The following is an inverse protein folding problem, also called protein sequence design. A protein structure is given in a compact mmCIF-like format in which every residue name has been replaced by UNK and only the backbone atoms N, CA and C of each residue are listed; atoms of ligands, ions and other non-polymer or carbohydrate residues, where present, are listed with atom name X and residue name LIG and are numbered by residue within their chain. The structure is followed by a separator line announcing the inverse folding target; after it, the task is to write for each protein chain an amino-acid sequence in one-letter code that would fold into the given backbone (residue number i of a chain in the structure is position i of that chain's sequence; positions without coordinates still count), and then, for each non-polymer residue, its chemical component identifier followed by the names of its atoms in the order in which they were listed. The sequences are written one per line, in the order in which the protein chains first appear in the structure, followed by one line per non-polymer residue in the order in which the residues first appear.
data_IF_761731086667
#
_entry.id   IF_761731086667
#
_cell.length_a   1.000
_cell.length_b   1.000
_cell.length_c   1.000
_cell.angle_alpha   90.00
_cell.angle_beta   90.00
_cell.angle_gamma   90.00
#
_symmetry.space_group_name_H-M   'P 1'
#
loop_
_entity.id
_entity.type
_entity.pdbx_description
1 polymer ?
#
# COMPACT_ATOMS: atom_id res chain seq x y z
N UNK A 1 2.82 -1.73 20.52
CA UNK A 1 2.83 -2.51 19.28
C UNK A 1 4.40 -1.97 17.75
N UNK A 2 5.01 -2.75 18.05
CA UNK A 2 6.22 -2.27 16.57
C UNK A 2 5.64 -2.95 15.63
N UNK A 3 5.82 -2.05 14.32
CA UNK A 3 5.60 -3.05 13.27
C UNK A 3 7.17 -3.23 13.04
N UNK A 4 7.21 -4.18 12.02
CA UNK A 4 9.07 -4.79 11.75
C UNK A 4 8.97 -4.24 10.03
N UNK A 5 9.72 -3.97 9.72
CA UNK A 5 9.77 -3.78 8.00
C UNK A 5 10.11 -5.01 7.28
N UNK A 6 9.38 -5.51 6.82
CA UNK A 6 9.78 -7.27 6.19
C UNK A 6 10.86 -6.72 4.66
N UNK A 7 10.29 -5.71 3.78
CA UNK A 7 11.16 -5.27 2.47
C UNK A 7 10.51 -3.93 1.60
N UNK A 8 11.36 -3.34 1.37
CA UNK A 8 10.97 -2.70 0.32
C UNK A 8 11.18 -2.87 -1.18
N UNK A 9 10.43 -3.14 -1.89
CA UNK A 9 10.44 -3.65 -2.97
C UNK A 9 9.45 -3.65 -4.39
N UNK A 10 10.03 -3.92 -5.37
CA UNK A 10 8.79 -3.47 -6.32
C UNK A 10 8.28 -4.53 -7.00
N UNK A 11 6.49 -4.37 -6.37
CA UNK A 11 5.72 -5.15 -7.16
C UNK A 11 5.95 -5.18 -8.77
N UNK A 12 5.72 -6.37 -9.10
CA UNK A 12 5.18 -6.64 -10.53
C UNK A 12 3.48 -7.38 -10.72
N UNK A 13 2.56 -6.54 -11.14
CA UNK A 13 1.16 -7.41 -11.46
C UNK A 13 0.85 -7.01 -12.81
N UNK A 14 0.20 -7.84 -12.77
CA UNK A 14 -0.90 -7.96 -13.97
C UNK A 14 -2.02 -6.89 -13.71
N UNK A 15 -2.04 -6.31 -14.77
CA UNK A 15 -2.99 -5.29 -15.00
C UNK A 15 -4.35 -5.74 -15.89
N UNK A 16 -5.20 -5.06 -15.25
CA UNK A 16 -6.95 -5.54 -16.17
C UNK A 16 -6.74 -5.83 -17.81
N UNK A 17 -5.82 -4.94 -18.46
CA UNK A 17 -5.79 -5.28 -19.96
C UNK A 17 -4.70 -6.18 -20.15
N UNK A 18 -4.50 -7.58 -19.42
CA UNK A 18 -3.46 -8.00 -19.52
C UNK A 18 -1.84 -7.88 -19.78
N UNK A 19 -1.74 -6.03 -19.69
CA UNK A 19 0.12 -5.58 -19.46
C UNK A 19 0.30 -6.08 -17.95
N UNK A 20 1.72 -5.78 -17.62
CA UNK A 20 2.38 -6.15 -16.68
C UNK A 20 2.49 -4.37 -15.72
N UNK A 21 2.31 -3.90 -14.82
CA UNK A 21 2.85 -2.55 -14.12
C UNK A 21 3.82 -2.85 -12.85
N UNK A 22 4.06 -1.91 -12.71
CA UNK A 22 4.99 -1.90 -11.43
C UNK A 22 4.90 -0.89 -10.58
N UNK A 23 5.06 -1.48 -9.17
CA UNK A 23 4.86 -0.41 -7.73
C UNK A 23 5.98 -0.94 -6.84
N UNK A 24 6.18 0.53 -6.28
CA UNK A 24 7.28 0.43 -4.99
C UNK A 24 6.10 -0.20 -4.21
N UNK A 25 6.93 -0.89 -3.21
CA UNK A 25 6.19 -1.21 -2.32
C UNK A 25 6.68 -1.57 -0.84
N UNK A 26 6.74 -1.29 0.09
CA UNK A 26 7.20 -1.30 1.54
C UNK A 26 6.19 -2.04 2.18
N UNK A 27 6.72 -2.99 2.79
CA UNK A 27 5.73 -4.21 3.58
C UNK A 27 6.02 -4.33 4.88
N UNK A 28 4.72 -4.58 6.11
CA UNK A 28 5.32 -4.73 7.25
C UNK A 28 4.42 -5.42 7.65
N UNK A 29 5.11 -6.21 9.10
CA UNK A 29 4.63 -7.61 9.52
C UNK A 29 4.16 -7.08 11.25
N UNK A 30 3.24 -7.05 11.60
CA UNK A 30 2.93 -7.21 13.15
C UNK A 30 3.13 -8.51 13.52
N UNK A 31 4.62 -8.67 14.54
CA UNK A 31 5.08 -9.41 14.86
C UNK A 31 4.08 -10.41 16.24
N UNK A 32 3.51 -9.72 16.51
CA UNK A 32 2.61 -10.68 17.31
C UNK A 32 1.13 -10.92 16.65
N UNK A 33 0.67 -10.58 15.97
CA UNK A 33 -0.44 -11.23 15.07
C UNK A 33 -0.33 -11.82 13.91
N UNK A 34 0.94 -11.18 13.30
CA UNK A 34 1.40 -11.91 11.61
C UNK A 34 0.59 -11.23 11.06
N UNK A 35 -0.15 -9.99 11.20
CA UNK A 35 -0.95 -9.23 10.45
C UNK A 35 -0.06 -8.69 9.72
N UNK A 36 -0.03 -8.27 8.19
CA UNK A 36 0.44 -7.67 7.24
C UNK A 36 -0.40 -6.18 6.91
N UNK A 37 0.92 -5.32 6.94
CA UNK A 37 0.18 -3.64 6.19
C UNK A 37 0.99 -3.54 4.31
N UNK A 38 0.71 -2.92 3.57
CA UNK A 38 1.49 -2.94 2.14
C UNK A 38 1.25 -1.13 2.11
N UNK A 39 2.49 -0.30 2.35
CA UNK A 39 2.14 0.95 1.58
C UNK A 39 2.98 1.18 0.73
N UNK A 40 2.06 1.38 -0.31
CA UNK A 40 2.08 1.81 -1.84
C UNK A 40 2.63 2.82 -2.07
N UNK A 41 3.54 3.73 -3.14
CA UNK A 41 3.74 5.15 -3.14
C UNK A 41 4.33 5.09 -4.57
N UNK A 42 3.26 6.22 -5.31
CA UNK A 42 3.34 7.01 -6.20
C UNK A 42 5.13 7.25 -6.47
N UNK A 43 5.87 6.74 -7.14
CA UNK A 43 7.29 7.09 -7.85
C UNK A 43 7.10 7.51 -9.17
N UNK A 44 8.28 8.46 -9.77
CA UNK A 44 8.06 8.58 -11.50
C UNK A 44 8.88 7.75 -12.22
N UNK A 45 8.85 6.68 -11.81
CA UNK A 45 9.56 5.60 -12.55
C UNK A 45 8.55 4.39 -12.57
N UNK A 46 7.12 4.27 -11.54
CA UNK A 46 6.40 3.76 -11.96
C UNK A 46 5.85 3.50 -13.70
N UNK A 47 5.47 2.53 -13.81
CA UNK A 47 5.36 2.08 -14.99
C UNK A 47 3.59 1.70 -14.75
N UNK A 48 2.43 1.93 -15.80
CA UNK A 48 1.30 1.01 -15.72
C UNK A 48 0.03 2.16 -14.95
N UNK A 49 -0.66 1.49 -14.41
CA UNK A 49 -1.87 1.84 -13.77
C UNK A 49 -1.70 3.05 -12.68
N UNK A 50 -2.66 4.21 -12.31
CA UNK A 50 -2.66 4.58 -11.45
C UNK A 50 -1.91 3.83 -9.99
N UNK A 51 -1.83 4.51 -9.29
CA UNK A 51 -1.93 3.36 -7.57
C UNK A 51 -3.13 3.66 -7.01
N UNK A 52 -3.87 4.67 -7.17
CA UNK A 52 -5.56 4.60 -7.17
C UNK A 52 -6.48 3.52 -7.34
N UNK A 53 -6.09 3.39 -9.48
CA UNK A 53 -6.52 1.84 -9.55
C UNK A 53 -5.97 0.70 -9.40
N UNK A 54 -4.54 0.30 -8.47
CA UNK A 54 -3.91 -0.48 -8.74
C UNK A 54 -4.08 -1.43 -7.21
N UNK A 55 -4.76 -0.47 -6.72
CA UNK A 55 -4.33 -0.89 -4.88
C UNK A 55 -5.36 -2.60 -4.50
N UNK A 56 -6.00 -2.82 -5.76
CA UNK A 56 -6.92 -4.45 -5.15
C UNK A 56 -5.72 -5.28 -6.19
N UNK A 57 -5.20 -5.19 -7.10
CA UNK A 57 -4.02 -5.86 -7.69
C UNK A 57 -3.07 -5.98 -6.95
N UNK A 58 -2.51 -4.96 -6.51
CA UNK A 58 -1.54 -4.87 -5.44
C UNK A 58 -1.87 -6.08 -4.04
N UNK A 59 -2.73 -5.43 -3.41
CA UNK A 59 -3.17 -6.11 -2.49
C UNK A 59 -3.22 -7.92 -2.85
N UNK A 60 -3.80 -8.29 -4.12
CA UNK A 60 -3.93 -9.72 -4.26
C UNK A 60 -2.52 -9.95 -4.96
N UNK A 61 -1.30 -8.86 -5.27
CA UNK A 61 -0.29 -9.81 -5.24
C UNK A 61 0.61 -9.75 -4.10
N UNK A 62 0.73 -9.10 -3.64
CA UNK A 62 0.67 -9.36 -2.09
C UNK A 62 0.26 -10.51 -1.47
N UNK A 63 -0.92 -10.63 -1.41
CA UNK A 63 -1.26 -12.03 -0.99
C UNK A 63 -0.81 -13.15 -0.97
N UNK A 64 -0.45 -13.11 -2.76
CA UNK A 64 -0.18 -14.36 -3.53
C UNK A 64 1.55 -14.63 -3.30
N UNK A 65 2.18 -13.47 -3.09
CA UNK A 65 3.71 -12.94 -2.77
C UNK A 65 4.17 -14.13 -1.30
N UNK A 66 3.30 -13.64 -0.19
CA UNK A 66 3.60 -13.61 0.74
C UNK A 66 2.54 -14.40 1.92
N UNK A 67 1.30 -14.90 1.02
CA UNK A 67 0.12 -15.68 1.72
C UNK A 67 -0.30 -15.46 2.66
N UNK A 68 -0.54 -13.78 2.61
CA UNK A 68 -1.45 -13.53 4.11
C UNK A 68 -1.86 -12.57 3.03
N UNK A 69 -3.26 -12.15 3.77
CA UNK A 69 -4.45 -10.77 3.54
C UNK A 69 -3.28 -9.23 3.87
N UNK A 70 -2.97 -8.84 3.28
CA UNK A 70 -2.53 -7.23 3.80
C UNK A 70 -3.42 -6.11 3.42
N UNK A 71 -3.37 -5.35 4.44
CA UNK A 71 -4.30 -4.32 4.36
C UNK A 71 -3.33 -3.14 3.59
N UNK A 72 -4.04 -2.25 2.48
CA UNK A 72 -2.96 -1.63 1.72
C UNK A 72 -3.19 0.22 1.86
N UNK A 73 -1.99 1.08 2.58
CA UNK A 73 -1.87 2.39 2.36
C UNK A 73 -1.62 2.78 0.81
N UNK A 74 -2.31 3.59 0.58
CA UNK A 74 -1.51 4.51 -0.62
C UNK A 74 -0.93 5.37 0.37
N UNK A 75 -0.03 5.85 -0.13
CA UNK A 75 0.93 7.14 0.14
C UNK A 75 0.96 7.97 -0.83
N UNK A 76 0.53 9.17 -1.40
CA UNK A 76 0.73 10.09 -2.34
C UNK A 76 1.50 11.33 -1.99
N UNK A 77 2.76 11.32 -2.06
CA UNK A 77 3.89 11.79 -1.99
C UNK A 77 3.41 13.43 -2.40
N UNK A 78 3.93 14.87 -1.48
CA UNK A 78 3.60 15.89 -1.78
C UNK A 78 3.94 16.01 -3.25
N UNK A 79 3.39 16.78 -4.29
CA UNK A 79 3.21 17.37 -5.64
C UNK A 79 2.96 18.20 -5.76
N UNK A 80 3.64 19.69 -5.87
CA UNK A 80 3.81 20.97 -6.50
C UNK A 80 2.90 21.52 -5.07
N UNK A 81 1.43 21.67 -5.42
CA UNK A 81 0.46 22.26 -4.34
C UNK A 81 -0.19 21.47 -3.38
N UNK A 82 -0.23 19.91 -3.79
CA UNK A 82 -0.80 18.63 -3.21
C UNK A 82 0.23 18.18 -1.84
N UNK A 83 -0.49 18.22 -0.65
CA UNK A 83 0.55 17.91 0.54
C UNK A 83 0.45 16.74 0.34
N UNK A 84 1.28 16.04 0.95
CA UNK A 84 1.51 14.51 0.58
C UNK A 84 0.30 14.20 2.07
N UNK A 85 -0.11 13.05 1.70
CA UNK A 85 -1.45 12.50 2.22
C UNK A 85 -1.05 10.80 2.00
N UNK A 86 -1.74 10.28 3.15
CA UNK A 86 -1.92 8.41 3.26
C UNK A 86 -2.88 7.78 2.92
N UNK A 87 -3.88 7.27 2.45
CA UNK A 87 -5.70 6.68 2.09
C UNK A 87 -5.24 5.23 2.40
N UNK A 88 -5.93 4.90 3.57
CA UNK A 88 -6.48 3.44 3.80
C UNK A 88 -7.11 2.90 2.96
N UNK A 89 -6.77 1.56 2.39
CA UNK A 89 -8.05 1.40 1.21
C UNK A 89 -8.44 -0.22 1.69
N UNK A 90 -9.56 0.03 1.59
CA UNK A 90 -10.51 -1.42 2.02
C UNK A 90 -11.47 -2.14 0.27
N UNK A 91 -10.76 -3.26 -0.05
CA UNK A 91 -10.99 -4.20 -0.77
C UNK A 91 -12.40 -4.93 -0.82
N UNK A 92 -13.71 -4.64 -1.19
CA UNK A 92 -14.44 -5.55 -0.91
C UNK A 92 -14.27 -6.78 -1.76
N UNK A 93 -15.29 -7.82 -1.58
CA UNK A 93 -15.18 -9.39 -2.23
C UNK A 93 -15.52 -9.29 -3.84
N UNK A 94 -16.16 -7.87 -4.66
CA UNK A 94 -15.97 -7.49 -5.70
C UNK A 94 -14.86 -7.17 -6.44
N UNK A 95 -14.16 -6.84 -5.83
CA UNK A 95 -12.57 -5.72 -5.98
C UNK A 95 -12.39 -4.64 -6.16
N UNK A 96 -13.80 -3.48 -5.64
CA UNK A 96 -14.52 -2.74 -5.53
C UNK A 96 -13.32 -1.84 -4.15
N UNK A 97 -12.34 -0.84 -4.43
CA UNK A 97 -11.31 -0.08 -3.19
C UNK A 97 -11.88 1.12 -3.22
N UNK A 98 -12.73 1.14 -1.66
CA UNK A 98 -13.20 2.49 -1.11
C UNK A 98 -11.74 3.01 -0.46
N UNK A 99 -11.89 4.21 -0.57
CA UNK A 99 -10.13 4.82 0.04
C UNK A 99 -11.32 5.52 1.44
N UNK A 100 -10.07 5.89 2.23
CA UNK A 100 -10.59 6.42 3.54
C UNK A 100 -9.10 7.33 3.75
N UNK A 101 -9.41 8.59 3.58
CA UNK A 101 -8.04 9.46 4.10
C UNK A 101 -7.41 9.22 5.52
N UNK A 102 -6.16 8.87 5.72
CA UNK A 102 -5.75 8.81 7.11
C UNK A 102 -5.12 10.04 7.44
N UNK A 103 -5.28 10.78 8.44
CA UNK A 103 -4.18 11.87 9.50
C UNK A 103 -3.73 11.62 10.31
N UNK A 104 -2.92 11.85 10.46
CA UNK A 104 -1.32 11.23 11.26
C UNK A 104 -1.90 10.27 12.61
N UNK A 105 -3.02 10.57 13.41
CA UNK A 105 -3.25 9.72 14.39
C UNK A 105 -3.90 8.53 14.03
N UNK A 106 -4.58 8.19 12.52
CA UNK A 106 -5.11 7.27 11.93
C UNK A 106 -3.91 6.24 11.28
N UNK A 107 -2.88 7.03 10.50
CA UNK A 107 -1.28 6.44 10.55
C UNK A 107 -1.24 5.87 10.76
N UNK A 108 -0.79 6.75 12.17
CA UNK A 108 -0.21 6.08 13.42
C UNK A 108 -0.88 4.48 14.40
N UNK A 109 -2.77 4.34 13.84
CA UNK A 109 -3.08 3.46 14.62
C UNK A 109 -3.21 2.14 13.79
N UNK A 110 -2.64 2.59 12.14
CA UNK A 110 -2.79 1.48 11.26
C UNK A 110 -1.11 1.14 11.44
N UNK A 111 -0.24 2.18 11.30
CA UNK A 111 1.66 1.96 11.64
C UNK A 111 2.23 2.75 12.31
N UNK A 112 2.14 2.59 13.76
CA UNK A 112 2.92 3.27 14.87
C UNK A 112 3.80 3.70 14.38
N UNK A 113 4.44 3.07 13.57
CA UNK A 113 6.44 3.37 13.45
C UNK A 113 6.42 4.12 11.85
N UNK A 114 5.29 4.57 11.15
CA UNK A 114 5.39 4.96 10.44
C UNK A 114 6.02 6.61 10.12
N UNK A 115 5.11 7.01 10.76
CA UNK A 115 5.38 8.16 11.48
C UNK A 115 6.63 8.89 11.87
N UNK A 116 7.40 7.96 12.51
CA UNK A 116 8.85 8.45 13.15
C UNK A 116 9.89 8.03 12.16
N UNK A 117 9.64 7.60 10.98
CA UNK A 117 10.64 7.06 10.10
C UNK A 117 10.82 8.29 8.88
N UNK A 118 9.85 9.35 8.77
CA UNK A 118 9.66 10.19 7.47
C UNK A 118 10.41 11.56 8.69
#
# INVERSE_FOLDING_TARGET
MTWNPIEDTVLVYETPDGAYATRRARLWEDPETRAHRCVLTEAADDQGMSIVDAAADVADAVEKAWGAHCAVIEHHPAKGAEPERFDAVAVDRFGEATRTPLDPAGLAAELPGLVDAA
#
